data_IF_900177340962
#
_entry.id   IF_900177340962
#
_cell.length_a   1.000
_cell.length_b   1.000
_cell.length_c   1.000
_cell.angle_alpha   90.00
_cell.angle_beta   90.00
_cell.angle_gamma   90.00
#
_symmetry.space_group_name_H-M   'P 1'
#
loop_
_entity.id
_entity.type
_entity.pdbx_description
1 polymer ?
#
# COMPACT_ATOMS: atom_id res chain seq x y z
N UNK A 1 21.29 13.76 -40.53
CA UNK A 1 19.82 14.11 -39.73
C UNK A 1 19.79 13.11 -38.87
N UNK A 2 19.81 13.26 -37.37
CA UNK A 2 20.27 12.10 -36.29
C UNK A 2 18.70 12.06 -35.65
N UNK A 3 18.09 11.25 -35.84
CA UNK A 3 16.91 11.28 -35.27
C UNK A 3 16.71 10.79 -33.67
N UNK A 4 16.82 11.99 -32.48
CA UNK A 4 16.61 11.43 -31.44
C UNK A 4 15.43 10.68 -30.86
N UNK A 5 15.30 9.60 -30.89
CA UNK A 5 14.38 8.74 -29.97
C UNK A 5 13.97 9.34 -28.63
N UNK A 6 13.32 9.93 -28.98
CA UNK A 6 12.86 10.66 -27.29
C UNK A 6 12.20 9.55 -26.48
N UNK A 7 12.30 9.13 -25.16
CA UNK A 7 11.57 8.34 -24.72
C UNK A 7 10.30 8.67 -24.70
N UNK A 8 9.13 7.90 -24.57
CA UNK A 8 7.76 8.14 -23.97
C UNK A 8 7.55 9.06 -22.76
N UNK A 9 7.59 10.29 -23.27
CA UNK A 9 7.79 10.74 -21.55
C UNK A 9 5.98 10.82 -21.52
N UNK A 10 5.99 10.43 -19.81
CA UNK A 10 4.39 10.24 -18.87
C UNK A 10 3.85 12.35 -19.52
N UNK A 11 2.96 11.89 -20.29
CA UNK A 11 2.24 12.99 -20.54
C UNK A 11 2.40 14.31 -19.46
N UNK A 12 2.80 15.21 -19.86
CA UNK A 12 2.89 16.12 -18.79
C UNK A 12 2.36 17.44 -19.64
N UNK A 13 1.33 18.66 -18.71
CA UNK A 13 0.50 18.77 -19.53
C UNK A 13 1.34 20.50 -19.71
N UNK A 14 2.32 20.60 -18.56
CA UNK A 14 3.51 21.72 -18.74
C UNK A 14 4.14 21.62 -20.50
N UNK A 15 4.34 20.91 -21.27
CA UNK A 15 5.03 20.72 -22.43
C UNK A 15 4.18 21.32 -23.17
N UNK A 16 2.65 21.05 -22.81
CA UNK A 16 1.42 22.03 -23.91
C UNK A 16 0.84 23.46 -23.14
N UNK A 17 1.48 24.03 -22.47
CA UNK A 17 1.23 25.27 -22.27
C UNK A 17 1.21 26.09 -23.72
N UNK A 18 2.12 26.27 -24.07
CA UNK A 18 2.04 26.92 -25.42
C UNK A 18 0.87 26.88 -26.39
N UNK A 19 -0.32 25.65 -25.88
CA UNK A 19 -1.63 25.65 -26.80
C UNK A 19 -2.61 25.85 -25.98
N UNK A 20 -2.32 26.67 -24.69
CA UNK A 20 -3.47 26.92 -23.62
C UNK A 20 -3.31 28.74 -23.44
N UNK A 21 -4.58 28.82 -23.87
CA UNK A 21 -4.06 30.45 -23.69
C UNK A 21 -4.85 30.50 -22.09
N UNK A 22 -3.92 31.81 -21.56
CA UNK A 22 -3.66 32.00 -20.54
C UNK A 22 -5.24 32.83 -19.88
N UNK A 23 -5.40 32.29 -18.59
CA UNK A 23 -6.23 33.08 -18.40
C UNK A 23 -5.98 34.36 -17.19
N UNK A 24 -6.90 35.47 -17.33
CA UNK A 24 -7.29 36.40 -16.85
C UNK A 24 -5.90 36.53 -15.03
N UNK A 25 -6.00 34.99 -14.82
CA UNK A 25 -5.50 35.15 -13.47
C UNK A 25 -4.33 34.20 -13.64
N UNK A 26 -3.68 34.26 -12.35
CA UNK A 26 -1.98 33.25 -12.68
C UNK A 26 -2.74 32.02 -12.33
N UNK A 27 -1.84 31.16 -13.39
CA UNK A 27 -2.19 29.94 -13.02
C UNK A 27 -3.55 29.44 -13.66
N UNK A 28 -4.18 30.12 -14.42
CA UNK A 28 -5.54 29.57 -14.66
C UNK A 28 -5.15 29.68 -16.44
N UNK A 29 -5.90 28.67 -17.08
CA UNK A 29 -5.91 28.42 -18.23
C UNK A 29 -7.18 28.36 -18.72
N UNK A 30 -7.51 28.59 -20.11
CA UNK A 30 -9.00 28.39 -20.26
C UNK A 30 -9.14 26.50 -20.81
N UNK A 31 -9.72 26.18 -20.46
CA UNK A 31 -9.99 24.71 -20.68
C UNK A 31 -10.24 24.47 -22.27
N UNK A 32 -9.73 23.46 -22.86
CA UNK A 32 -9.96 22.83 -23.96
C UNK A 32 -10.99 22.57 -24.35
N UNK A 33 -11.69 21.85 -23.70
CA UNK A 33 -13.09 21.28 -23.55
C UNK A 33 -14.17 22.03 -23.69
N UNK A 34 -14.34 22.80 -22.19
CA UNK A 34 -15.54 23.77 -22.12
C UNK A 34 -15.07 24.50 -22.67
N UNK A 35 -14.17 25.39 -22.71
CA UNK A 35 -13.68 27.34 -22.92
C UNK A 35 -13.71 28.02 -21.63
N UNK A 36 -13.96 27.54 -20.71
CA UNK A 36 -13.76 27.68 -19.22
C UNK A 36 -12.86 28.22 -18.85
N UNK A 37 -12.48 29.21 -18.07
CA UNK A 37 -11.34 30.13 -18.14
C UNK A 37 -10.87 29.35 -16.43
N UNK A 38 -11.15 28.43 -15.83
CA UNK A 38 -11.06 27.87 -14.48
C UNK A 38 -10.46 26.35 -14.78
N UNK A 39 -8.98 26.80 -15.23
CA UNK A 39 -8.30 24.90 -15.79
C UNK A 39 -7.14 25.58 -14.78
N UNK A 40 -7.02 25.04 -13.88
CA UNK A 40 -5.92 25.25 -13.06
C UNK A 40 -4.42 24.15 -13.57
N UNK A 41 -3.29 24.99 -13.68
CA UNK A 41 -2.66 23.79 -13.48
C UNK A 41 -1.53 24.44 -12.16
N UNK A 42 -0.75 22.85 -11.53
CA UNK A 42 0.53 23.27 -10.94
C UNK A 42 1.76 23.11 -11.69
N UNK A 43 2.43 24.01 -11.72
CA UNK A 43 4.19 24.09 -12.02
C UNK A 43 4.71 23.45 -11.71
N UNK A 44 4.67 23.00 -10.89
CA UNK A 44 5.84 22.16 -9.59
C UNK A 44 5.32 20.31 -9.91
N UNK A 45 4.40 20.53 -10.30
CA UNK A 45 4.13 19.15 -9.81
C UNK A 45 3.53 18.59 -11.29
N UNK A 46 3.05 19.70 -12.49
CA UNK A 46 2.34 18.83 -13.78
C UNK A 46 0.49 18.97 -13.42
N UNK A 47 -0.04 18.42 -11.97
CA UNK A 47 -0.92 18.19 -11.98
C UNK A 47 -1.95 19.73 -12.41
N UNK A 48 -2.99 18.61 -13.23
CA UNK A 48 -4.09 20.05 -13.77
C UNK A 48 -5.76 19.42 -13.32
N UNK A 49 -6.56 20.61 -13.00
CA UNK A 49 -7.91 20.43 -12.96
C UNK A 49 -8.97 21.51 -13.48
N UNK A 50 -9.88 20.89 -13.90
CA UNK A 50 -11.10 22.15 -14.37
C UNK A 50 -11.68 22.06 -13.37
N UNK A 51 -12.12 23.33 -13.06
CA UNK A 51 -13.38 23.71 -12.01
C UNK A 51 -14.66 23.40 -12.13
N UNK A 52 -15.14 23.03 -13.91
CA UNK A 52 -16.33 23.02 -14.49
C UNK A 52 -16.31 22.16 -15.18
N UNK A 53 -16.77 21.19 -14.05
CA UNK A 53 -16.97 19.89 -14.71
C UNK A 53 -16.43 18.45 -15.88
N UNK A 54 -15.35 18.75 -16.17
CA UNK A 54 -14.32 18.39 -17.08
C UNK A 54 -13.49 17.47 -16.29
N UNK A 55 -13.53 16.22 -16.89
CA UNK A 55 -12.69 15.23 -16.66
C UNK A 55 -11.38 15.52 -17.38
N UNK A 56 -10.16 15.38 -16.37
CA UNK A 56 -8.83 15.17 -16.68
C UNK A 56 -8.64 14.22 -17.93
N UNK A 57 -9.15 13.16 -18.28
CA UNK A 57 -9.22 12.33 -19.51
C UNK A 57 -9.09 13.08 -21.03
N UNK A 58 -10.77 14.36 -21.04
CA UNK A 58 -11.03 14.65 -22.13
C UNK A 58 -9.77 15.77 -22.04
N UNK A 59 -9.68 16.55 -21.12
CA UNK A 59 -8.72 17.63 -21.28
C UNK A 59 -7.31 17.27 -21.87
N UNK A 60 -6.67 16.20 -21.52
CA UNK A 60 -5.91 15.11 -21.99
C UNK A 60 -5.87 14.93 -23.64
N UNK A 61 -6.53 14.47 -24.15
CA UNK A 61 -7.55 13.84 -25.38
C UNK A 61 -7.53 15.08 -26.39
N UNK A 62 -8.18 16.00 -25.50
CA UNK A 62 -7.68 17.73 -26.56
C UNK A 62 -7.17 17.80 -26.63
N UNK A 63 -5.95 17.96 -26.01
CA UNK A 63 -4.26 18.40 -25.97
C UNK A 63 -3.81 17.39 -27.35
N UNK A 64 -3.43 16.77 -26.39
CA UNK A 64 -3.12 15.41 -27.60
C UNK A 64 -3.77 14.39 -27.67
N UNK A 65 -4.42 14.28 -28.77
CA UNK A 65 -5.34 13.30 -28.80
C UNK A 65 -4.73 12.04 -29.20
N UNK A 66 -5.35 10.80 -28.18
CA UNK A 66 -4.71 9.60 -28.20
C UNK A 66 -4.05 8.65 -30.00
N UNK A 67 -4.95 9.20 -30.63
CA UNK A 67 -4.69 8.88 -32.05
C UNK A 67 -2.90 9.45 -32.66
N UNK A 68 -3.04 10.58 -32.49
CA UNK A 68 -1.41 10.61 -32.68
C UNK A 68 -0.74 10.45 -31.99
N UNK A 69 -1.03 10.11 -30.68
CA UNK A 69 0.01 9.33 -29.97
C UNK A 69 0.51 7.63 -30.28
N UNK A 70 -0.51 7.05 -30.54
CA UNK A 70 -0.84 5.68 -31.39
C UNK A 70 -0.21 5.98 -32.80
N UNK A 71 -0.52 7.36 -33.92
CA UNK A 71 0.49 7.22 -34.70
C UNK A 71 2.31 7.23 -34.43
N UNK A 72 2.87 8.10 -33.64
CA UNK A 72 3.77 8.06 -33.19
C UNK A 72 4.60 6.67 -33.00
N UNK A 73 3.90 6.05 -32.35
CA UNK A 73 4.15 4.78 -31.52
C UNK A 73 4.55 3.54 -33.01
N UNK A 74 3.58 3.77 -33.87
CA UNK A 74 3.93 2.80 -34.86
C UNK A 74 5.17 3.21 -35.93
N UNK A 75 6.02 4.03 -35.61
CA UNK A 75 7.30 4.42 -36.04
C UNK A 75 8.05 3.82 -35.19
N UNK A 76 7.92 3.30 -33.79
CA UNK A 76 8.89 3.11 -33.29
C UNK A 76 8.88 1.84 -32.56
N UNK A 77 9.95 0.96 -32.64
CA UNK A 77 9.96 -0.56 -32.02
C UNK A 77 9.44 -0.47 -30.44
N UNK A 78 8.47 0.24 -30.00
CA UNK A 78 7.69 0.31 -29.11
C UNK A 78 6.84 -1.09 -28.96
N UNK A 79 7.41 -2.54 -28.95
CA UNK A 79 6.46 -3.57 -28.29
C UNK A 79 5.64 -2.46 -26.85
N UNK A 80 4.94 -3.04 -26.61
CA UNK A 80 3.68 -2.35 -25.22
C UNK A 80 4.64 -3.75 -24.60
N UNK A 81 4.77 -3.41 -23.27
CA UNK A 81 4.93 -4.36 -22.65
C UNK A 81 4.00 -4.68 -21.96
N UNK A 82 3.21 -5.59 -22.64
CA UNK A 82 1.90 -6.86 -21.99
C UNK A 82 2.62 -7.46 -20.91
N UNK A 83 1.76 -6.70 -19.94
CA UNK A 83 1.39 -6.71 -18.34
C UNK A 83 2.86 -7.75 -18.19
N UNK A 84 4.00 -6.69 -17.30
CA UNK A 84 4.66 -7.87 -16.17
C UNK A 84 3.40 -7.97 -15.07
N UNK A 85 3.19 -9.57 -15.58
CA UNK A 85 2.60 -9.62 -14.29
C UNK A 85 3.48 -9.97 -13.56
N UNK A 86 2.95 -9.35 -12.45
CA UNK A 86 4.38 -8.92 -11.35
C UNK A 86 5.01 -10.40 -11.45
N UNK A 87 6.52 -10.72 -11.60
CA UNK A 87 7.16 -11.87 -11.49
C UNK A 87 6.80 -12.53 -9.95
N UNK A 88 5.54 -13.10 -9.85
CA UNK A 88 5.36 -14.04 -8.62
C UNK A 88 6.79 -15.13 -8.69
N UNK A 89 7.45 -14.95 -7.58
CA UNK A 89 8.77 -15.53 -7.87
C UNK A 89 7.88 -17.28 -8.23
N UNK A 90 8.76 -17.83 -8.92
CA UNK A 90 8.68 -19.11 -8.84
C UNK A 90 8.74 -19.29 -7.41
N UNK A 91 8.13 -19.95 -6.48
CA UNK A 91 8.17 -21.07 -5.25
C UNK A 91 9.56 -21.75 -5.85
N UNK A 92 10.61 -21.58 -5.27
CA UNK A 92 11.36 -22.90 -5.56
C UNK A 92 10.86 -24.17 -4.46
N UNK A 93 10.31 -24.89 -5.30
CA UNK A 93 9.75 -26.23 -4.69
C UNK A 93 10.76 -26.78 -3.85
N UNK A 94 11.22 -26.26 -3.00
CA UNK A 94 12.73 -27.37 -2.20
C UNK A 94 12.28 -28.29 -1.80
N UNK A 95 13.17 -29.86 -2.55
CA UNK A 95 12.73 -30.69 -2.32
C UNK A 95 12.62 -31.26 -0.51
N UNK A 96 11.81 -32.09 -0.22
CA UNK A 96 11.67 -32.02 0.78
C UNK A 96 12.75 -32.25 1.77
N UNK A 97 13.54 -32.34 2.27
CA UNK A 97 14.66 -32.87 3.21
C UNK A 97 13.89 -34.47 3.63
N UNK A 98 14.53 -35.34 3.49
CA UNK A 98 14.29 -36.55 4.25
C UNK A 98 14.70 -36.68 5.55
N UNK A 99 13.36 -36.71 6.17
CA UNK A 99 13.93 -37.11 7.96
C UNK A 99 14.31 -38.64 7.88
N UNK A 100 15.24 -38.15 9.14
CA UNK A 100 15.92 -39.33 9.09
C UNK A 100 14.89 -40.80 9.50
N UNK A 101 15.13 -41.71 8.81
CA UNK A 101 14.47 -42.94 9.49
C UNK A 101 14.23 -43.18 10.80
N UNK A 102 15.25 -43.06 11.43
CA UNK A 102 15.72 -43.07 13.19
C UNK A 102 14.67 -42.16 13.84
N UNK A 103 13.60 -41.26 12.88
CA UNK A 103 12.92 -40.02 13.55
C UNK A 103 12.25 -40.59 14.27
N UNK A 104 11.25 -40.27 15.27
CA UNK A 104 10.11 -40.65 15.86
C UNK A 104 9.40 -38.87 16.07
N UNK A 105 8.31 -39.03 16.38
CA UNK A 105 7.90 -37.64 17.10
C UNK A 105 7.49 -37.96 18.25
N UNK A 106 8.47 -37.59 19.68
CA UNK A 106 7.82 -37.52 20.62
C UNK A 106 7.07 -36.50 21.27
N UNK A 107 6.24 -36.72 22.51
CA UNK A 107 5.24 -35.88 23.15
C UNK A 107 5.93 -35.19 23.85
N UNK A 108 6.36 -34.02 24.31
CA UNK A 108 7.26 -33.17 25.46
C UNK A 108 5.95 -34.29 27.01
N UNK A 109 6.70 -34.54 27.52
CA UNK A 109 6.22 -35.20 28.66
C UNK A 109 5.85 -34.27 29.80
N UNK A 110 6.72 -32.65 29.68
CA UNK A 110 6.04 -32.04 30.48
C UNK A 110 5.05 -30.92 30.01
N UNK A 111 4.24 -30.33 30.86
CA UNK A 111 3.27 -29.00 30.71
C UNK A 111 4.08 -28.09 29.94
N UNK A 112 4.02 -26.92 28.67
CA UNK A 112 4.17 -26.01 28.68
C UNK A 112 4.22 -25.03 29.43
N UNK A 113 4.62 -24.56 30.37
CA UNK A 113 4.58 -23.47 31.31
C UNK A 113 5.04 -22.05 31.12
N UNK A 114 5.83 -21.61 29.95
CA UNK A 114 6.18 -20.66 29.24
C UNK A 114 4.92 -19.42 28.63
N UNK A 115 3.82 -20.24 28.03
CA UNK A 115 2.59 -19.49 27.77
C UNK A 115 2.26 -18.23 28.61
N UNK A 116 2.15 -17.07 27.72
CA UNK A 116 1.56 -16.26 28.53
C UNK A 116 -0.11 -16.15 28.60
N UNK A 117 -0.54 -16.18 30.24
CA UNK A 117 -2.45 -16.61 30.14
C UNK A 117 -2.70 -15.14 30.05
N UNK A 118 -4.47 -15.40 29.98
CA UNK A 118 -5.20 -14.96 29.56
C UNK A 118 -5.54 -13.56 30.73
N UNK A 119 -5.84 -12.99 30.27
CA UNK A 119 -5.68 -11.81 31.82
C UNK A 119 -7.36 -10.83 31.21
N UNK A 120 -7.81 -10.61 31.71
CA UNK A 120 -8.99 -10.04 32.41
C UNK A 120 -8.38 -8.71 31.54
N UNK A 121 -9.35 -7.66 30.65
CA UNK A 121 -9.13 -6.36 30.39
C UNK A 121 -9.56 -5.01 31.23
N UNK A 122 -7.79 -4.34 31.42
CA UNK A 122 -7.76 -3.78 32.52
C UNK A 122 -8.26 -2.82 32.25
N UNK A 123 -8.50 -1.54 31.03
CA UNK A 123 -9.12 -0.72 30.57
C UNK A 123 -9.80 -0.29 29.56
N UNK A 124 -11.11 0.47 28.79
CA UNK A 124 -11.65 0.02 27.68
C UNK A 124 -10.64 0.52 26.41
N UNK A 125 -10.95 0.04 25.42
CA UNK A 125 -9.67 -0.65 24.22
C UNK A 125 -10.80 -0.04 23.02
N UNK A 126 -11.01 1.02 22.19
CA UNK A 126 -11.38 1.02 21.30
C UNK A 126 -11.78 0.19 20.19
N UNK A 127 -12.86 -0.41 19.98
CA UNK A 127 -13.07 -1.94 18.95
C UNK A 127 -13.31 -2.94 19.55
N UNK A 128 -12.43 -2.52 21.06
CA UNK A 128 -12.44 -3.97 21.90
C UNK A 128 -13.60 -4.14 22.89
N UNK A 129 -14.55 -5.56 23.29
CA UNK A 129 -15.91 -5.62 23.86
C UNK A 129 -14.76 -5.29 25.34
N UNK A 130 -15.41 -4.68 26.27
CA UNK A 130 -14.92 -4.68 27.39
C UNK A 130 -14.86 -6.02 28.27
N UNK A 131 -15.44 -7.10 28.06
CA UNK A 131 -15.62 -8.62 28.17
C UNK A 131 -14.14 -9.39 27.50
N UNK A 132 -13.61 -8.96 27.05
CA UNK A 132 -12.26 -9.64 26.31
C UNK A 132 -11.36 -9.93 26.78
N UNK A 133 -10.49 -10.82 26.99
CA UNK A 133 -9.65 -11.31 27.58
C UNK A 133 -8.13 -10.66 26.78
N UNK A 134 -7.21 -9.89 27.34
CA UNK A 134 -6.15 -9.35 27.06
C UNK A 134 -4.65 -11.07 26.95
N UNK A 135 -3.73 -11.31 26.00
CA UNK A 135 -2.96 -11.97 26.27
C UNK A 135 -1.84 -10.74 25.77
N UNK A 136 -0.94 -11.07 26.82
CA UNK A 136 0.15 -9.95 26.23
C UNK A 136 1.91 -11.06 25.70
N UNK A 137 2.16 -10.48 24.18
CA UNK A 137 3.56 -11.92 23.96
C UNK A 137 4.51 -10.91 23.77
N UNK A 138 5.54 -10.90 24.93
CA UNK A 138 7.15 -9.78 24.30
C UNK A 138 7.46 -10.94 23.86
N UNK A 139 7.90 -10.13 22.33
CA UNK A 139 9.14 -10.95 21.55
C UNK A 139 10.36 -9.99 22.03
N UNK A 140 10.42 -9.20 22.54
CA UNK A 140 12.07 -8.03 23.09
C UNK A 140 11.41 -7.19 24.01
N UNK A 141 12.45 -6.59 25.06
CA UNK A 141 12.80 -5.89 26.11
C UNK A 141 11.35 -4.68 25.34
N UNK A 142 11.37 -4.51 24.06
CA UNK A 142 11.27 -3.27 23.51
C UNK A 142 9.71 -3.09 22.45
N UNK A 143 9.81 -4.43 22.39
CA UNK A 143 8.32 -5.27 21.42
C UNK A 143 7.61 -6.21 21.98
N UNK A 144 6.10 -6.17 21.57
CA UNK A 144 5.14 -7.12 22.17
C UNK A 144 3.86 -6.91 21.24
N UNK A 145 2.94 -7.53 21.46
CA UNK A 145 1.88 -7.70 20.93
C UNK A 145 1.13 -8.31 22.07
N UNK A 146 -0.23 -7.66 22.05
CA UNK A 146 -1.42 -7.88 23.09
C UNK A 146 -2.19 -7.98 21.82
N UNK A 147 -2.90 -9.47 22.31
CA UNK A 147 -4.17 -9.86 21.47
C UNK A 147 -4.89 -10.02 22.56
N UNK A 148 -6.50 -9.55 22.12
CA UNK A 148 -7.69 -9.62 22.21
C UNK A 148 -8.31 -10.70 21.51
N UNK A 149 -9.45 -11.54 22.65
CA UNK A 149 -10.12 -12.06 22.38
C UNK A 149 -11.38 -12.10 23.22
N UNK A 150 -12.57 -12.73 22.69
CA UNK A 150 -13.53 -12.46 23.02
C UNK A 150 -15.07 -13.59 22.42
N UNK A 151 -15.79 -13.70 23.14
CA UNK A 151 -16.82 -14.84 22.62
C UNK A 151 -17.71 -14.40 21.46
N UNK A 152 -17.69 -14.43 20.19
CA UNK A 152 -19.14 -13.65 19.05
C UNK A 152 -19.48 -15.23 18.63
N UNK A 153 -21.02 -15.35 18.79
CA UNK A 153 -21.42 -16.71 17.79
C UNK A 153 -22.30 -16.19 16.86
N UNK A 154 -21.45 -14.61 16.31
CA UNK A 154 -22.05 -14.96 14.74
C UNK A 154 -20.93 -15.05 14.12
N UNK A 155 -19.22 -15.77 14.75
CA UNK A 155 -18.38 -16.16 14.16
C UNK A 155 -18.62 -17.72 13.96
N UNK A 156 -18.49 -18.47 12.68
CA UNK A 156 -18.60 -19.77 12.91
C UNK A 156 -17.28 -20.66 14.12
N UNK A 157 -16.03 -19.78 14.88
CA UNK A 157 -15.46 -19.93 15.52
C UNK A 157 -16.19 -20.49 16.92
N UNK A 158 -17.20 -19.67 17.08
CA UNK A 158 -17.87 -19.16 18.52
C UNK A 158 -17.08 -17.96 18.69
N UNK A 159 -16.33 -17.11 18.29
CA UNK A 159 -15.03 -16.18 19.08
C UNK A 159 -14.53 -15.08 17.51
N UNK A 160 -14.34 -13.79 18.22
CA UNK A 160 -13.30 -13.14 17.46
C UNK A 160 -12.06 -12.61 18.09
N UNK A 161 -11.04 -12.23 17.46
CA UNK A 161 -10.10 -11.42 17.83
C UNK A 161 -9.21 -10.36 17.23
N UNK A 162 -8.77 -9.44 18.24
CA UNK A 162 -7.39 -8.15 17.36
C UNK A 162 -6.60 -8.75 18.07
N UNK A 163 -5.45 -8.07 17.20
CA UNK A 163 -4.29 -8.06 17.67
C UNK A 163 -3.51 -6.41 17.81
N UNK A 164 -2.93 -5.93 18.81
CA UNK A 164 -2.08 -4.51 18.36
C UNK A 164 -0.49 -4.88 18.48
N UNK A 165 0.05 -4.53 17.90
CA UNK A 165 1.66 -4.44 17.96
C UNK A 165 1.83 -3.18 18.48
N UNK A 166 3.23 -3.30 19.51
CA UNK A 166 3.21 -2.04 20.62
C UNK A 166 5.17 -2.28 20.20
N UNK A 167 5.46 -0.82 20.17
CA UNK A 167 7.13 -1.40 20.52
C UNK A 167 7.58 0.61 21.32
N UNK A 168 8.37 0.46 22.25
CA UNK A 168 9.16 1.18 22.73
C UNK A 168 10.27 2.20 21.54
N UNK A 169 9.57 3.24 21.63
CA UNK A 169 10.41 4.50 21.47
C UNK A 169 11.86 4.83 22.05
N UNK A 170 13.05 5.28 21.80
CA UNK A 170 14.34 5.64 22.68
C UNK A 170 14.16 6.15 23.31
N UNK A 171 12.72 7.16 24.13
CA UNK A 171 12.44 7.87 25.31
C UNK A 171 12.15 6.76 26.33
N UNK A 172 11.50 5.54 25.81
CA UNK A 172 10.78 4.63 26.80
C UNK A 172 9.46 4.66 25.86
N UNK A 173 8.70 5.53 25.64
CA UNK A 173 7.34 5.58 24.99
C UNK A 173 6.77 4.59 24.45
N UNK A 174 5.63 4.09 24.84
CA UNK A 174 4.56 3.04 24.17
C UNK A 174 4.15 3.23 22.76
N UNK A 175 4.06 3.23 21.33
CA UNK A 175 4.07 3.46 20.49
C UNK A 175 3.04 2.08 19.53
N UNK A 176 1.65 2.25 19.78
CA UNK A 176 1.47 1.57 18.56
C UNK A 176 1.05 1.14 17.58
N UNK A 177 2.58 0.84 17.00
CA UNK A 177 2.59 0.42 15.49
C UNK A 177 3.74 -0.46 15.46
N UNK A 178 4.27 -1.17 14.65
CA UNK A 178 5.44 -2.37 14.36
C UNK A 178 6.72 -1.72 14.71
N UNK A 179 6.91 -0.98 14.26
CA UNK A 179 8.21 -0.20 15.23
C UNK A 179 9.25 -0.29 13.57
N UNK A 180 10.49 -0.44 13.66
CA UNK A 180 11.99 -0.45 12.66
C UNK A 180 12.67 -1.69 13.32
N UNK A 181 12.60 -1.66 14.24
CA UNK A 181 13.15 -2.63 14.77
C UNK A 181 12.71 -4.13 14.23
N UNK A 182 13.86 -5.24 13.73
CA UNK A 182 13.27 -6.73 13.52
C UNK A 182 12.32 -7.05 14.77
N UNK A 183 11.68 -7.92 14.24
CA UNK A 183 11.04 -8.99 15.24
C UNK A 183 11.54 -10.44 15.09
N UNK A 184 11.86 -11.10 16.31
CA UNK A 184 12.62 -11.76 16.29
C UNK A 184 11.20 -13.06 16.49
N UNK A 185 11.19 -14.40 16.02
CA UNK A 185 10.33 -15.16 16.96
C UNK A 185 9.56 -15.48 18.05
N UNK A 186 8.83 -15.65 17.78
CA UNK A 186 7.77 -15.48 19.34
C UNK A 186 8.81 -16.59 20.31
N UNK A 187 8.39 -16.25 21.76
CA UNK A 187 9.99 -17.37 22.26
C UNK A 187 8.42 -18.33 23.15
#
# INVERSE_FOLDING_TARGET
MTYASTPIATFDIRNFQDQLETAKEKNKYICPVCGGHNLSIIPETGKYQCFNDCDKKDVREALKPWAEVVAEQKGSNYTPSQNRKAVTPKAVKLEPTQIPVDSSLVMLTEPVIDIPQPQKLRSKRKGIPGHALETTYQYSPTQWIDRYEWADTSKEKGYDKSFRQWHRLPDGTPEMKKGDQPWGAYR
#
